data_IF_236552320035
#
_entry.id   IF_236552320035
#
_cell.length_a   1.000
_cell.length_b   1.000
_cell.length_c   1.000
_cell.angle_alpha   90.00
_cell.angle_beta   90.00
_cell.angle_gamma   90.00
#
_symmetry.space_group_name_H-M   'P 1'
#
loop_
_entity.id
_entity.type
_entity.pdbx_description
1 polymer ?
#
# COMPACT_ATOMS: atom_id res chain seq x y z
N UNK A 1 -8.38 -17.07 3.93
CA UNK A 1 -8.98 -16.30 5.13
C UNK A 1 -9.87 -15.63 4.48
N UNK A 2 -11.10 -15.32 5.35
CA UNK A 2 -12.40 -15.13 4.38
C UNK A 2 -12.48 -13.18 4.80
N UNK A 3 -12.45 -12.35 3.86
CA UNK A 3 -12.82 -11.03 3.56
C UNK A 3 -12.87 -10.10 5.28
N UNK A 4 -13.92 -10.68 6.00
CA UNK A 4 -14.56 -10.36 6.98
C UNK A 4 -14.01 -11.00 8.22
N UNK A 5 -13.14 -11.50 8.24
CA UNK A 5 -12.18 -12.08 9.10
C UNK A 5 -10.89 -11.06 9.04
N UNK A 6 -10.26 -11.02 7.70
CA UNK A 6 -9.24 -10.16 7.42
C UNK A 6 -9.58 -8.69 7.90
N UNK A 7 -10.65 -8.03 7.87
CA UNK A 7 -11.23 -6.92 8.30
C UNK A 7 -11.33 -6.66 9.79
N UNK A 8 -11.69 -8.10 10.60
CA UNK A 8 -11.97 -7.97 12.15
C UNK A 8 -10.26 -7.91 12.65
N UNK A 9 -9.57 -8.38 11.84
CA UNK A 9 -8.20 -8.84 12.25
C UNK A 9 -7.76 -7.17 12.17
N UNK A 10 -7.66 -6.86 11.01
CA UNK A 10 -6.84 -5.70 10.71
C UNK A 10 -7.89 -4.35 11.69
N UNK A 11 -8.74 -4.10 11.70
CA UNK A 11 -9.38 -3.39 12.87
C UNK A 11 -8.27 -3.25 14.44
N UNK A 12 -7.74 -4.63 14.33
CA UNK A 12 -7.05 -4.54 16.30
C UNK A 12 -5.45 -4.00 15.59
N UNK A 13 -5.18 -3.47 14.47
CA UNK A 13 -3.84 -2.83 14.03
C UNK A 13 -3.98 -1.46 14.86
N UNK A 14 -2.75 -1.60 15.92
CA UNK A 14 -2.38 0.09 16.31
C UNK A 14 -2.17 1.23 15.28
N UNK A 15 -2.52 2.34 15.43
CA UNK A 15 -2.15 3.69 14.56
C UNK A 15 -1.23 4.48 14.75
N UNK A 16 -1.04 5.18 13.94
CA UNK A 16 -0.08 6.41 14.54
C UNK A 16 -0.33 7.54 16.03
N UNK A 17 0.62 7.21 16.96
CA UNK A 17 0.61 7.81 18.35
C UNK A 17 0.32 9.48 18.12
N UNK A 18 1.31 9.55 17.37
CA UNK A 18 1.36 10.94 17.11
C UNK A 18 1.84 10.75 15.12
N UNK A 19 0.62 10.87 14.49
CA UNK A 19 0.79 11.55 13.21
C UNK A 19 1.36 12.81 12.90
N UNK A 20 2.55 12.79 11.68
CA UNK A 20 3.35 14.18 11.73
C UNK A 20 2.20 14.16 10.33
N UNK A 21 1.64 15.54 9.84
CA UNK A 21 0.83 16.33 8.93
C UNK A 21 2.05 16.28 7.87
N UNK A 22 2.88 16.53 7.65
CA UNK A 22 3.93 16.72 6.70
C UNK A 22 4.54 15.21 5.98
N UNK A 23 4.07 14.57 6.36
CA UNK A 23 4.40 12.94 6.26
C UNK A 23 3.13 12.72 5.58
N UNK A 24 2.04 13.39 5.52
CA UNK A 24 0.69 12.89 5.26
C UNK A 24 0.18 11.48 5.95
N UNK A 25 0.41 11.25 7.27
CA UNK A 25 0.44 9.93 8.10
C UNK A 25 -1.10 9.75 8.31
N UNK A 26 -2.09 9.26 7.04
CA UNK A 26 -3.27 9.05 7.30
C UNK A 26 -3.21 7.08 7.39
N UNK A 27 -3.88 6.52 8.46
CA UNK A 27 -3.88 5.24 8.36
C UNK A 27 -5.17 4.49 7.47
N UNK A 28 -4.54 3.64 6.59
CA UNK A 28 -5.57 3.17 5.70
C UNK A 28 -6.59 2.14 6.40
N UNK A 29 -7.66 2.38 6.29
CA UNK A 29 -8.84 2.06 7.17
C UNK A 29 -8.80 0.64 6.88
N UNK A 30 -9.03 -0.21 7.51
CA UNK A 30 -9.20 -1.90 8.07
C UNK A 30 -10.23 -1.96 6.73
N UNK A 31 -11.13 -1.80 6.28
CA UNK A 31 -12.18 -2.20 5.55
C UNK A 31 -11.70 -2.08 3.86
N UNK A 32 -11.08 -0.93 3.94
CA UNK A 32 -10.33 -0.58 2.36
C UNK A 32 -8.95 -1.34 2.56
N UNK A 33 -7.93 -1.79 3.53
CA UNK A 33 -6.84 -2.60 3.28
C UNK A 33 -7.65 -4.63 2.88
N UNK A 34 -8.58 -4.26 3.76
CA UNK A 34 -9.03 -5.86 3.75
C UNK A 34 -9.55 -6.28 2.37
N UNK A 35 -10.55 -4.93 1.52
CA UNK A 35 -11.32 -5.32 0.14
C UNK A 35 -9.87 -5.60 -0.95
N UNK A 36 -8.35 -4.16 -0.79
CA UNK A 36 -7.60 -4.47 -1.67
C UNK A 36 -6.85 -5.44 -1.40
N UNK A 37 -6.46 -5.93 -0.55
CA UNK A 37 -5.85 -7.56 -0.46
C UNK A 37 -6.53 -8.26 -1.01
N UNK A 38 -7.77 -8.57 -0.13
CA UNK A 38 -8.52 -9.98 -0.32
C UNK A 38 -8.51 -9.79 -2.03
N UNK A 39 -8.94 -8.59 -2.50
CA UNK A 39 -9.26 -8.56 -4.25
C UNK A 39 -7.73 -9.18 -4.88
N UNK A 40 -6.80 -8.62 -3.93
CA UNK A 40 -5.67 -9.13 -4.64
C UNK A 40 -5.00 -10.41 -4.68
N UNK A 41 -5.17 -10.76 -3.45
CA UNK A 41 -5.02 -12.40 -3.61
C UNK A 41 -6.27 -13.31 -4.48
N UNK A 42 -7.17 -12.96 -4.31
CA UNK A 42 -8.66 -13.59 -4.56
C UNK A 42 -8.82 -14.16 -5.74
N UNK A 43 -8.62 -12.22 -6.66
CA UNK A 43 -7.82 -12.75 -8.31
C UNK A 43 -7.20 -12.54 -9.39
N UNK A 44 -5.86 -12.08 -8.88
CA UNK A 44 -5.00 -12.17 -9.40
C UNK A 44 -3.74 -13.00 -8.64
N UNK A 45 -3.90 -13.14 -7.18
CA UNK A 45 -2.97 -14.72 -6.25
C UNK A 45 -1.61 -13.95 -6.27
N UNK A 46 -1.40 -12.63 -6.14
CA UNK A 46 -0.55 -12.01 -6.23
C UNK A 46 0.30 -11.52 -5.09
N UNK A 47 -0.81 -12.30 -3.94
CA UNK A 47 0.44 -12.38 -2.36
C UNK A 47 0.25 -13.85 -1.56
N UNK A 48 -0.22 -14.56 -2.13
CA UNK A 48 0.24 -16.09 -1.37
C UNK A 48 1.71 -16.20 -1.55
N UNK A 49 2.81 -16.34 -1.23
CA UNK A 49 4.08 -17.15 -1.24
C UNK A 49 4.73 -16.26 -1.87
N UNK A 50 4.24 -14.88 -2.05
CA UNK A 50 5.17 -14.01 -2.83
C UNK A 50 6.13 -13.10 -1.87
N UNK A 51 6.93 -12.59 -2.67
CA UNK A 51 7.74 -11.52 -1.96
C UNK A 51 7.38 -10.45 -2.27
N UNK A 52 6.81 -9.36 -1.22
CA UNK A 52 5.84 -8.21 -1.61
C UNK A 52 6.33 -7.31 -0.61
N UNK A 53 6.47 -6.10 -1.20
CA UNK A 53 6.99 -4.81 -0.93
C UNK A 53 5.86 -3.76 -0.84
N UNK A 54 5.46 -3.10 0.52
CA UNK A 54 4.81 -2.25 1.05
C UNK A 54 5.59 -1.02 1.28
N UNK A 55 5.26 -0.21 0.14
CA UNK A 55 5.65 1.62 0.23
C UNK A 55 5.01 2.46 1.05
N UNK A 56 5.50 2.92 1.77
CA UNK A 56 5.46 3.90 2.96
C UNK A 56 4.18 2.99 3.94
N UNK A 57 4.66 2.11 3.98
CA UNK A 57 3.78 0.86 5.13
C UNK A 57 3.39 1.69 6.61
N UNK A 58 3.74 2.76 6.94
CA UNK A 58 3.28 3.54 8.22
C UNK A 58 3.74 2.45 9.39
N UNK A 59 2.38 1.91 10.20
CA UNK A 59 2.06 1.43 11.21
C UNK A 59 1.65 -0.40 10.49
N UNK A 60 2.46 -0.37 9.38
CA UNK A 60 2.24 -1.78 8.71
C UNK A 60 0.61 -2.29 8.37
N UNK A 61 -0.30 -1.70 8.32
CA UNK A 61 -1.38 -2.27 8.25
C UNK A 61 -1.71 -3.32 6.77
N UNK A 62 -1.29 -2.41 5.87
CA UNK A 62 -1.28 -3.42 4.50
C UNK A 62 -0.09 -4.70 4.81
N UNK A 63 0.99 -4.43 5.18
CA UNK A 63 1.68 -5.28 5.65
C UNK A 63 1.30 -6.82 6.09
N UNK A 64 0.82 -6.23 7.30
CA UNK A 64 0.36 -7.34 8.31
C UNK A 64 -0.94 -8.01 7.47
N UNK A 65 -2.09 -7.25 6.61
CA UNK A 65 -2.90 -8.19 6.21
C UNK A 65 -2.82 -8.96 5.11
N UNK A 66 -1.09 -8.78 4.00
CA UNK A 66 -0.68 -9.17 3.10
C UNK A 66 -0.06 -10.35 3.88
N UNK A 67 0.87 -10.34 5.47
CA UNK A 67 1.36 -11.62 5.94
C UNK A 67 0.36 -12.41 6.38
N UNK A 68 -0.93 -12.29 7.03
CA UNK A 68 -2.36 -12.93 7.38
C UNK A 68 -2.76 -13.80 5.72
N UNK A 69 -2.64 -12.99 5.15
CA UNK A 69 -2.99 -13.59 3.63
C UNK A 69 -1.72 -14.75 3.03
N UNK A 70 -0.43 -15.17 3.82
CA UNK A 70 0.00 -15.93 3.63
C UNK A 70 1.17 -15.57 2.13
N UNK A 71 1.50 -14.49 2.76
CA UNK A 71 3.12 -13.76 1.84
C UNK A 71 4.69 -14.64 2.19
N UNK A 72 4.71 -14.65 1.41
CA UNK A 72 5.98 -15.36 1.56
C UNK A 72 7.14 -14.75 2.29
N UNK A 73 7.34 -13.44 1.88
CA UNK A 73 7.87 -12.05 3.34
C UNK A 73 7.42 -11.27 3.00
N UNK A 74 6.70 -9.58 3.79
CA UNK A 74 6.11 -8.62 3.38
C UNK A 74 7.43 -7.86 3.66
N UNK A 75 7.85 -6.77 2.96
CA UNK A 75 8.74 -6.13 3.23
C UNK A 75 8.56 -4.82 3.48
N UNK A 76 8.25 -3.89 4.73
CA UNK A 76 7.56 -2.27 4.96
C UNK A 76 9.01 -1.54 4.60
N UNK A 77 8.32 -0.79 3.75
CA UNK A 77 9.85 0.77 3.67
C UNK A 77 8.56 1.55 4.16
N UNK A 78 9.37 2.62 4.72
CA UNK A 78 9.25 3.81 5.89
C UNK A 78 10.38 4.77 6.03
N UNK A 79 10.02 6.15 6.08
CA UNK A 79 10.88 7.01 6.40
C UNK A 79 10.95 7.77 7.78
N UNK A 80 9.67 7.38 8.31
CA UNK A 80 9.23 7.47 9.89
C UNK A 80 9.60 6.32 10.44
N UNK A 81 11.08 6.64 11.97
CA UNK A 81 10.76 5.29 12.89
C UNK A 81 10.44 5.16 13.78
N UNK A 82 9.49 6.10 13.91
CA UNK A 82 8.55 6.16 15.14
C UNK A 82 6.97 5.00 14.57
N UNK A 83 6.79 5.55 12.79
CA UNK A 83 5.96 4.40 12.55
C UNK A 83 5.90 2.97 12.16
N UNK A 84 7.43 2.88 12.31
CA UNK A 84 7.93 1.44 12.27
C UNK A 84 7.70 0.74 13.35
N UNK A 85 8.01 1.64 14.38
CA UNK A 85 8.30 0.99 16.08
C UNK A 85 6.86 0.88 16.35
N UNK A 86 5.49 1.21 16.12
CA UNK A 86 4.54 0.95 15.73
C UNK A 86 4.43 -0.39 14.96
N UNK A 87 4.73 -0.50 13.96
CA UNK A 87 4.18 -1.55 12.84
C UNK A 87 5.03 -3.05 13.77
N UNK A 88 6.05 -2.81 13.67
CA UNK A 88 6.95 -4.17 15.28
C UNK A 88 6.05 -4.10 15.96
N UNK A 89 5.68 -3.77 16.74
CA UNK A 89 4.76 -3.97 17.74
C UNK A 89 3.44 -4.48 17.44
N UNK A 90 2.93 -4.12 16.28
CA UNK A 90 2.28 -4.81 15.57
C UNK A 90 2.13 -6.06 15.51
N UNK A 91 3.03 -5.95 14.49
CA UNK A 91 3.43 -7.77 13.65
C UNK A 91 3.96 -8.43 15.10
N UNK A 92 4.50 -8.15 16.18
CA UNK A 92 4.20 -8.76 16.96
C UNK A 92 3.42 -9.20 18.18
N UNK A 93 2.14 -8.35 18.16
CA UNK A 93 0.80 -8.71 18.74
C UNK A 93 0.21 -9.33 17.96
N UNK A 94 0.45 -9.83 17.09
CA UNK A 94 -0.14 -10.79 16.08
C UNK A 94 0.65 -11.99 15.48
N UNK A 95 2.08 -11.89 16.32
CA UNK A 95 2.52 -13.34 16.16
C UNK A 95 3.05 -13.39 14.91
N UNK A 96 3.38 -12.39 14.01
CA UNK A 96 3.46 -12.61 12.71
C UNK A 96 4.90 -12.46 12.28
N UNK A 97 5.93 -13.02 11.86
CA UNK A 97 7.10 -13.86 11.72
C UNK A 97 7.82 -13.55 9.80
N UNK A 98 6.35 -12.95 9.09
CA UNK A 98 6.88 -12.97 8.02
C UNK A 98 6.74 -11.44 7.55
N UNK A 99 7.61 -10.74 7.73
CA UNK A 99 7.60 -9.39 7.82
C UNK A 99 8.81 -8.54 7.91
N UNK A 100 9.47 -7.75 7.12
CA UNK A 100 10.60 -7.28 7.22
C UNK A 100 10.43 -5.76 7.55
N UNK A 101 11.26 -4.98 7.99
CA UNK A 101 11.02 -3.27 8.03
C UNK A 101 12.24 -2.34 7.39
N UNK A 102 12.31 -1.67 6.68
CA UNK A 102 13.28 -1.03 6.25
C UNK A 102 12.76 0.59 6.10
N UNK A 103 13.92 1.04 6.95
CA UNK A 103 13.82 2.46 7.38
C UNK A 103 14.54 2.93 6.12
N UNK A 104 13.77 4.19 5.05
CA UNK A 104 14.63 4.77 4.49
C UNK A 104 13.71 5.82 3.20
N UNK A 105 14.54 6.94 2.75
CA UNK A 105 13.19 8.02 1.74
C UNK A 105 13.44 7.33 0.83
N UNK A 106 12.33 6.57 0.58
CA UNK A 106 12.16 6.04 -0.77
C UNK A 106 12.26 7.00 -2.17
N UNK A 107 11.91 8.66 -1.95
CA UNK A 107 12.47 9.58 -2.98
C UNK A 107 13.78 9.61 -3.06
N UNK A 108 14.77 9.16 -2.30
CA UNK A 108 16.09 9.38 -2.50
C UNK A 108 17.15 8.37 -2.46
N UNK A 109 16.18 7.45 -3.14
CA UNK A 109 16.63 5.88 -3.57
C UNK A 109 17.55 5.79 -4.47
N UNK A 110 19.08 5.14 -4.85
CA UNK A 110 19.22 5.22 -5.79
C UNK A 110 19.01 4.12 -6.63
N UNK A 111 18.78 4.90 -7.95
CA UNK A 111 17.97 4.00 -8.95
C UNK A 111 18.43 2.54 -8.92
N UNK A 112 17.58 1.91 -8.93
CA UNK A 112 17.40 0.59 -9.03
C UNK A 112 18.15 -0.60 -8.07
N UNK A 113 18.25 0.50 -6.86
CA UNK A 113 18.36 -0.10 -5.54
C UNK A 113 17.68 -1.42 -5.05
N UNK A 114 16.36 -1.39 -5.68
CA UNK A 114 15.64 -2.63 -5.57
C UNK A 114 14.58 -3.38 -6.56
N UNK A 115 15.28 -3.20 -7.90
CA UNK A 115 15.04 -3.19 -9.07
C UNK A 115 14.68 -4.65 -9.24
N UNK A 116 13.46 -5.47 -9.73
CA UNK A 116 12.83 -6.15 -9.52
C UNK A 116 13.19 -7.63 -9.27
N UNK A 117 13.36 -6.83 -7.38
CA UNK A 117 13.34 -7.81 -6.40
C UNK A 117 12.16 -8.15 -6.12
N UNK A 118 10.88 -7.36 -6.36
CA UNK A 118 9.77 -8.39 -5.76
C UNK A 118 8.66 -8.27 -6.66
N UNK A 119 7.67 -9.92 -6.37
CA UNK A 119 7.12 -10.18 -7.14
C UNK A 119 6.06 -8.63 -7.03
N UNK A 120 5.93 -8.73 -5.70
CA UNK A 120 4.06 -7.16 -5.77
C UNK A 120 4.58 -6.42 -4.68
N UNK A 121 3.92 -4.95 -5.44
CA UNK A 121 4.18 -3.81 -4.48
C UNK A 121 2.82 -3.32 -4.28
N UNK A 122 2.65 -3.37 -2.64
CA UNK A 122 1.21 -2.79 -2.28
C UNK A 122 1.61 -1.29 -1.87
N UNK A 123 0.78 -0.59 -2.19
CA UNK A 123 0.82 0.73 -0.84
C UNK A 123 -0.34 2.04 -1.25
N UNK A 124 -0.42 2.64 -0.09
CA UNK A 124 -1.08 4.02 -0.03
C UNK A 124 -0.28 5.09 -0.04
N UNK A 125 0.15 5.48 -1.25
CA UNK A 125 1.05 6.45 -1.33
C UNK A 125 0.91 8.09 -0.56
N UNK A 126 0.99 8.85 -0.03
CA UNK A 126 0.72 10.43 0.45
C UNK A 126 0.53 10.66 -0.44
N UNK A 127 -1.00 11.57 -0.58
CA UNK A 127 -1.44 12.06 -1.69
C UNK A 127 -1.11 13.18 -2.39
N UNK A 128 0.41 14.01 -1.55
CA UNK A 128 1.00 15.01 -2.40
C UNK A 128 0.14 16.00 -2.01
N UNK A 129 -0.29 16.51 -0.71
CA UNK A 129 -0.69 17.71 -0.54
C UNK A 129 0.19 19.17 -0.66
N UNK A 130 -0.40 20.03 -0.71
CA UNK A 130 0.63 21.63 -1.00
C UNK A 130 2.26 21.56 -0.77
N UNK A 131 2.52 20.54 0.52
CA UNK A 131 3.40 20.77 0.45
C UNK A 131 4.53 19.75 -0.19
N UNK A 132 3.78 18.50 -0.24
CA UNK A 132 4.37 17.20 -1.07
C UNK A 132 3.70 17.20 -2.31
N UNK A 133 3.94 18.22 -3.28
CA UNK A 133 3.34 17.76 -4.78
C UNK A 133 3.73 17.22 -5.61
N UNK A 134 3.39 15.65 -5.98
CA UNK A 134 4.10 14.78 -7.04
C UNK A 134 4.83 13.88 -6.02
N UNK A 135 4.64 13.69 -4.87
CA UNK A 135 5.25 12.63 -3.83
C UNK A 135 4.45 11.58 -4.52
N UNK A 136 3.21 11.34 -4.58
CA UNK A 136 2.17 10.12 -5.17
C UNK A 136 3.08 9.58 -6.23
N UNK A 137 3.60 10.25 -7.47
CA UNK A 137 4.14 10.13 -8.59
C UNK A 137 5.79 9.60 -8.46
N UNK A 138 6.64 10.04 -7.10
CA UNK A 138 7.73 9.41 -7.36
C UNK A 138 7.56 7.68 -6.58
N UNK A 139 6.21 7.34 -5.37
CA UNK A 139 6.48 6.40 -4.90
C UNK A 139 6.10 5.75 -6.35
N UNK A 140 4.73 5.65 -7.36
CA UNK A 140 4.34 5.29 -8.20
C UNK A 140 5.75 4.48 -8.76
N UNK A 141 6.88 5.77 -9.72
CA UNK A 141 8.01 5.48 -10.34
C UNK A 141 8.90 4.90 -9.68
N UNK A 142 9.00 4.64 -8.16
CA UNK A 142 9.56 3.47 -7.18
C UNK A 142 9.23 2.40 -7.23
N UNK A 143 8.06 2.38 -7.25
CA UNK A 143 7.09 0.81 -7.72
C UNK A 143 7.48 0.28 -8.57
N UNK A 144 7.47 0.97 -9.35
CA UNK A 144 7.11 0.38 -10.92
C UNK A 144 8.69 -0.11 -11.58
N UNK A 145 9.99 0.27 -10.88
CA UNK A 145 11.06 -0.21 -10.95
C UNK A 145 10.87 -1.56 -9.95
N UNK A 146 10.97 -1.77 -8.78
CA UNK A 146 10.88 -2.65 -7.76
C UNK A 146 10.22 -3.85 -7.92
N UNK A 147 9.12 -4.18 -8.53
CA UNK A 147 8.12 -5.21 -9.15
C UNK A 147 7.41 -5.02 -10.41
N UNK A 148 7.24 -6.09 -10.36
CA UNK A 148 6.23 -6.02 -12.40
C UNK A 148 4.66 -6.17 -12.21
N UNK A 149 4.33 -5.71 -10.94
CA UNK A 149 3.05 -5.84 -10.68
C UNK A 149 2.88 -4.88 -9.62
N UNK A 150 1.93 -3.83 -9.19
CA UNK A 150 1.95 -2.68 -8.31
C UNK A 150 0.68 -2.43 -8.08
N UNK A 151 -0.24 -2.70 -6.92
CA UNK A 151 -1.22 -2.47 -6.40
C UNK A 151 -0.91 -0.96 -5.42
N UNK A 152 -1.91 0.43 -6.06
CA UNK A 152 -1.69 1.45 -5.28
C UNK A 152 -3.27 2.15 -4.94
N UNK A 153 -3.43 2.63 -4.11
CA UNK A 153 -4.99 3.59 -3.51
C UNK A 153 -4.38 5.36 -3.79
N UNK A 154 -5.62 5.32 -4.73
CA UNK A 154 -5.40 6.83 -5.01
C UNK A 154 -6.82 7.49 -5.30
N UNK A 155 -6.94 8.89 -5.16
CA UNK A 155 -7.67 9.60 -5.04
C UNK A 155 -8.73 9.22 -6.35
N UNK A 156 -9.95 9.05 -6.93
CA UNK A 156 -10.57 9.55 -7.77
C UNK A 156 -9.84 10.35 -9.35
N UNK A 157 -9.91 11.14 -8.48
CA UNK A 157 -9.50 12.73 -9.10
C UNK A 157 -8.49 12.97 -9.96
N UNK A 158 -7.72 11.88 -9.44
CA UNK A 158 -5.70 11.82 -10.15
C UNK A 158 -5.92 11.05 -10.95
N UNK A 159 -7.24 9.80 -11.45
CA UNK A 159 -6.86 8.63 -12.32
C UNK A 159 -6.46 8.71 -14.01
N UNK A 160 -6.58 10.15 -14.24
CA UNK A 160 -6.68 10.28 -15.66
C UNK A 160 -5.02 10.71 -15.59
N UNK A 161 -4.09 11.56 -14.54
CA UNK A 161 -3.30 11.72 -14.56
C UNK A 161 -2.34 10.41 -14.56
N UNK A 162 -2.78 9.88 -13.25
CA UNK A 162 -1.78 8.22 -13.18
C UNK A 162 -2.01 6.94 -14.88
N UNK A 163 -2.96 7.43 -15.61
CA UNK A 163 -3.34 6.73 -16.40
C UNK A 163 -2.21 6.91 -17.67
N UNK A 164 -2.12 8.48 -17.94
CA UNK A 164 -1.31 9.09 -18.73
C UNK A 164 0.39 8.74 -18.15
N UNK A 165 0.53 8.91 -16.99
CA UNK A 165 2.04 8.33 -16.72
C UNK A 165 2.35 7.02 -16.56
N UNK A 166 1.37 6.30 -16.48
CA UNK A 166 1.60 4.96 -17.16
C UNK A 166 1.61 4.52 -18.45
N UNK A 167 1.08 5.03 -19.52
CA UNK A 167 0.91 5.32 -20.77
C UNK A 167 2.51 5.53 -21.49
N UNK A 168 2.97 6.59 -20.56
CA UNK A 168 4.42 7.32 -20.57
C UNK A 168 5.63 6.25 -20.16
N UNK A 169 5.55 5.79 -19.15
CA UNK A 169 6.16 4.65 -18.45
C UNK A 169 5.79 3.06 -19.45
N UNK A 170 5.05 2.98 -20.52
CA UNK A 170 4.58 1.71 -21.18
C UNK A 170 4.15 0.67 -20.62
N UNK A 171 3.69 1.15 -19.29
CA UNK A 171 2.59 0.51 -18.26
C UNK A 171 1.00 -0.17 -18.37
N UNK A 172 0.61 -1.17 -18.03
CA UNK A 172 -0.72 -1.29 -18.17
C UNK A 172 -1.59 -0.99 -17.09
N UNK A 173 -2.41 -0.25 -16.60
CA UNK A 173 -2.95 0.32 -16.14
C UNK A 173 -4.52 -0.39 -15.85
N UNK A 174 -5.16 -1.09 -14.97
CA UNK A 174 -6.74 -1.76 -14.68
C UNK A 174 -7.04 -0.43 -13.20
N UNK A 175 -8.78 -0.35 -13.49
CA UNK A 175 -8.52 0.05 -12.16
C UNK A 175 -9.33 -1.39 -11.51
N UNK A 176 -8.61 -1.62 -10.26
CA UNK A 176 -9.42 -3.24 -9.58
C UNK A 176 -10.82 -2.87 -8.65
N UNK A 177 -10.87 -1.58 -8.31
CA UNK A 177 -11.68 -1.45 -7.21
C UNK A 177 -11.82 -0.12 -7.17
N UNK A 178 -13.33 0.34 -7.02
CA UNK A 178 -13.64 2.18 -7.59
C UNK A 178 -15.05 2.25 -6.86
N UNK A 179 -15.63 3.36 -6.59
CA UNK A 179 -17.04 3.89 -6.74
C UNK A 179 -17.82 3.36 -7.19
N UNK A 180 -17.78 2.61 -8.52
CA UNK A 180 -19.00 2.01 -9.27
C UNK A 180 -18.95 0.15 -9.55
N UNK A 181 -17.89 0.19 -8.69
CA UNK A 181 -17.53 -1.19 -8.71
C UNK A 181 -17.51 -1.96 -6.80
N UNK A 182 -18.70 -1.85 -6.84
CA UNK A 182 -19.32 -1.86 -5.21
C UNK A 182 -18.14 -2.56 -3.86
N UNK A 183 -17.24 -1.44 -3.60
CA UNK A 183 -17.15 -1.23 -2.10
C UNK A 183 -18.18 -0.19 -1.42
N UNK A 184 -19.14 -0.13 -1.04
CA UNK A 184 -19.91 1.04 -0.43
C UNK A 184 -18.82 1.29 1.15
N UNK A 185 -18.56 2.74 0.63
CA UNK A 185 -17.84 3.67 1.33
C UNK A 185 -18.57 4.49 2.28
N UNK A 186 -18.47 3.91 3.59
CA UNK A 186 -19.57 4.86 4.62
C UNK A 186 -18.94 6.59 4.81
N UNK A 187 -20.36 6.89 3.96
CA UNK A 187 -19.67 8.42 4.11
C UNK A 187 -19.19 9.66 4.86
N UNK A 188 -18.74 9.45 6.00
CA UNK A 188 -17.96 9.65 7.22
C UNK A 188 -16.96 10.46 7.34
N UNK A 189 -15.87 10.20 6.39
CA UNK A 189 -14.58 10.50 6.56
C UNK A 189 -14.24 11.23 5.07
N UNK A 190 -13.29 12.88 5.57
CA UNK A 190 -13.32 13.39 3.96
C UNK A 190 -12.07 13.20 3.69
N UNK A 191 -11.27 11.90 3.83
CA UNK A 191 -10.44 11.19 3.19
C UNK A 191 -10.49 10.59 1.97
N UNK A 192 -11.37 10.60 0.93
CA UNK A 192 -11.62 9.80 -0.23
C UNK A 192 -9.80 9.08 -1.06
N UNK A 193 -10.32 7.92 -0.36
CA UNK A 193 -8.88 6.88 -1.07
C UNK A 193 -10.28 5.91 -2.08
N UNK A 194 -10.58 6.54 -3.42
CA UNK A 194 -11.64 5.91 -3.91
C UNK A 194 -11.49 4.81 -5.12
N UNK A 195 -10.06 4.52 -5.00
CA UNK A 195 -9.95 3.45 -6.16
C UNK A 195 -8.36 2.46 -6.12
N UNK A 196 -8.56 1.09 -6.55
CA UNK A 196 -7.03 0.62 -6.42
C UNK A 196 -7.17 0.13 -7.76
N UNK A 197 -5.77 0.31 -8.08
CA UNK A 197 -5.52 -0.03 -9.49
C UNK A 197 -4.47 -0.52 -9.52
N UNK A 198 -4.09 -1.66 -10.63
CA UNK A 198 -2.53 -2.00 -10.95
C UNK A 198 -1.73 -1.80 -11.94
N UNK A 199 -0.94 -1.79 -12.00
CA UNK A 199 0.30 -1.46 -12.75
C UNK A 199 0.97 -2.84 -13.22
N UNK A 200 1.06 -3.26 -14.52
CA UNK A 200 1.82 -4.29 -14.85
C UNK A 200 2.70 -4.02 -15.99
N UNK A 201 3.97 -4.31 -16.01
CA UNK A 201 5.31 -4.58 -16.59
C UNK A 201 4.76 -4.87 -18.19
#
# INVERSE_FOLDING_TARGET
>A
MKLKELESHLQQVDSFKKPKILLEQYPTSPHIAACMLYTIQSTFDDIEGKLVADLGCGCGVLSIGAAMLDAGLCVGFDIDNDALDVFRSNAEGFEISNVDLVQCDLCSLEDGAYANKFDTVIMNPPFGTKHNQGIDMKFLSAASTMAKTVYSLHKTSTREHIQKKANDWGMKMEVIAGKNNTVQLDNKSSSHVDYVFSLQN
#
